data_IF_634700521413
#
_entry.id   IF_634700521413
#
_cell.length_a   1.000
_cell.length_b   1.000
_cell.length_c   1.000
_cell.angle_alpha   90.00
_cell.angle_beta   90.00
_cell.angle_gamma   90.00
#
_symmetry.space_group_name_H-M   'P 1'
#
loop_
_entity.id
_entity.type
_entity.pdbx_description
1 polymer ?
#
# COMPACT_ATOMS: atom_id res chain seq x y z
N UNK A 1 -10.60 5.21 9.23
CA UNK A 1 -9.64 4.62 9.76
C UNK A 1 -9.83 3.78 11.06
N UNK A 2 -10.01 4.45 12.38
CA UNK A 2 -10.09 4.20 13.28
C UNK A 2 -11.10 2.72 13.30
N UNK A 3 -12.00 3.48 12.29
CA UNK A 3 -13.65 2.46 12.13
C UNK A 3 -12.99 0.95 11.51
N UNK A 4 -11.72 1.17 10.10
CA UNK A 4 -11.63 0.37 9.64
C UNK A 4 -10.10 -0.74 10.57
N UNK A 5 -9.75 0.22 11.51
CA UNK A 5 -8.81 -0.88 12.67
C UNK A 5 -9.77 -1.36 13.31
N UNK A 6 -10.74 -1.26 13.81
CA UNK A 6 -11.87 -1.81 14.92
C UNK A 6 -12.30 -2.96 13.78
N UNK A 7 -12.62 -2.37 12.85
CA UNK A 7 -13.49 -3.92 11.64
C UNK A 7 -12.63 -4.86 11.79
N UNK A 8 -11.44 -4.95 11.36
CA UNK A 8 -10.43 -5.55 11.22
C UNK A 8 -10.11 -6.73 12.37
N UNK A 9 -9.82 -5.57 13.39
CA UNK A 9 -9.94 -6.28 14.99
C UNK A 9 -11.03 -7.49 15.42
N UNK A 10 -12.19 -6.81 15.08
CA UNK A 10 -13.35 -7.59 15.05
C UNK A 10 -13.67 -8.74 14.59
N UNK A 11 -12.88 -9.31 13.20
CA UNK A 11 -13.04 -9.86 12.70
C UNK A 11 -11.46 -10.81 13.07
N UNK A 12 -10.57 -10.40 13.31
CA UNK A 12 -9.44 -11.01 13.85
C UNK A 12 -9.82 -11.69 15.23
N UNK A 13 -10.67 -11.39 16.37
CA UNK A 13 -10.51 -12.06 17.40
C UNK A 13 -12.02 -12.80 17.22
N UNK A 14 -12.70 -12.74 16.45
CA UNK A 14 -14.00 -13.63 16.17
C UNK A 14 -13.16 -14.85 15.33
N UNK A 15 -12.56 -15.28 14.49
CA UNK A 15 -12.56 -15.52 13.05
C UNK A 15 -11.02 -16.15 13.19
N UNK A 16 -10.24 -15.07 13.67
CA UNK A 16 -8.56 -14.88 13.74
C UNK A 16 -8.06 -14.51 12.70
N UNK A 17 -6.63 -14.56 12.65
CA UNK A 17 -5.83 -13.35 11.72
C UNK A 17 -6.24 -13.62 9.96
N UNK A 18 -6.07 -15.07 9.93
CA UNK A 18 -6.50 -15.55 8.06
C UNK A 18 -7.45 -15.19 7.71
N UNK A 19 -8.42 -15.37 8.55
CA UNK A 19 -9.85 -14.58 7.92
C UNK A 19 -10.06 -13.07 7.78
N UNK A 20 -9.61 -13.07 8.91
CA UNK A 20 -9.15 -10.97 8.68
C UNK A 20 -8.50 -10.50 7.73
N UNK A 21 -7.31 -11.17 7.28
CA UNK A 21 -6.21 -11.07 6.21
C UNK A 21 -7.28 -11.51 4.81
N UNK A 22 -8.07 -12.41 4.76
CA UNK A 22 -8.61 -12.69 3.34
C UNK A 22 -9.87 -11.87 3.13
N UNK A 23 -10.63 -11.24 4.15
CA UNK A 23 -11.15 -10.29 3.86
C UNK A 23 -10.94 -9.09 3.80
N UNK A 24 -9.89 -8.07 4.18
CA UNK A 24 -8.94 -7.45 4.39
C UNK A 24 -8.05 -7.34 2.92
N UNK A 25 -7.45 -8.76 2.12
CA UNK A 25 -6.77 -8.25 0.74
C UNK A 25 -8.30 -8.15 -0.36
N UNK A 26 -9.09 -9.12 0.26
CA UNK A 26 -10.32 -8.92 -1.35
C UNK A 26 -11.03 -7.39 -0.91
N UNK A 27 -10.85 -6.73 0.12
CA UNK A 27 -10.89 -5.15 0.21
C UNK A 27 -10.24 -4.46 -0.52
N UNK A 28 -8.70 -4.54 -0.39
CA UNK A 28 -7.75 -3.98 -1.04
C UNK A 28 -7.56 -4.48 -2.67
N UNK A 29 -8.23 -5.58 -2.85
CA UNK A 29 -8.08 -5.68 -4.44
C UNK A 29 -9.23 -5.00 -5.65
N UNK A 30 -10.62 -4.81 -4.44
CA UNK A 30 -11.60 -3.80 -4.68
C UNK A 30 -11.65 -2.12 -4.91
N UNK A 31 -10.86 -1.74 -3.84
CA UNK A 31 -10.46 -0.39 -3.19
C UNK A 31 -9.49 0.30 -4.11
N UNK A 32 -8.00 -0.42 -4.07
CA UNK A 32 -7.31 0.30 -5.00
C UNK A 32 -7.49 0.84 -6.19
N UNK A 33 -8.11 -0.37 -7.19
CA UNK A 33 -8.02 0.57 -8.55
C UNK A 33 -9.27 1.62 -8.01
N UNK A 34 -10.17 1.61 -7.47
CA UNK A 34 -11.10 2.69 -7.03
C UNK A 34 -10.60 4.23 -7.20
N UNK A 35 -9.52 3.87 -5.40
CA UNK A 35 -8.61 5.12 -5.27
C UNK A 35 -8.07 5.40 -6.40
N UNK A 36 -7.47 4.75 -7.07
CA UNK A 36 -6.36 5.18 -8.37
C UNK A 36 -6.93 5.96 -9.64
N UNK A 37 -8.58 5.32 -9.63
CA UNK A 37 -9.01 6.16 -10.54
C UNK A 37 -10.08 7.34 -10.58
N UNK A 38 -9.76 7.82 -9.17
CA UNK A 38 -10.71 9.13 -8.69
C UNK A 38 -9.45 9.82 -8.43
N UNK A 39 -8.27 9.80 -7.93
CA UNK A 39 -7.37 10.35 -7.77
C UNK A 39 -6.83 10.73 -8.87
N UNK A 40 -6.59 9.94 -9.86
CA UNK A 40 -6.12 10.19 -11.42
C UNK A 40 -7.13 11.13 -12.07
N UNK A 41 -8.63 11.01 -11.84
CA UNK A 41 -9.45 12.16 -12.38
C UNK A 41 -9.43 13.63 -11.77
N UNK A 42 -8.83 13.35 -9.79
CA UNK A 42 -9.24 14.50 -9.50
C UNK A 42 -7.80 15.50 -10.01
N UNK A 43 -6.65 14.91 -10.22
CA UNK A 43 -5.54 14.81 -10.96
C UNK A 43 -5.15 15.57 -12.32
N UNK A 44 -6.73 15.52 -13.14
CA UNK A 44 -6.94 15.45 -14.57
C UNK A 44 -5.62 14.69 -15.25
N UNK A 45 -5.46 13.61 -14.78
CA UNK A 45 -4.13 12.83 -15.69
C UNK A 45 -4.64 12.19 -16.62
N UNK A 46 -3.60 12.32 -17.62
CA UNK A 46 -3.75 11.78 -18.86
C UNK A 46 -3.80 10.18 -18.83
N UNK A 47 -3.88 9.48 -19.76
CA UNK A 47 -4.17 7.86 -19.77
C UNK A 47 -2.88 7.47 -19.77
N UNK A 48 -1.79 7.36 -19.84
CA UNK A 48 -0.83 6.82 -19.58
C UNK A 48 0.49 8.08 -18.60
N UNK A 49 0.03 8.11 -17.41
CA UNK A 49 1.02 9.23 -16.72
C UNK A 49 2.10 8.80 -16.27
N UNK A 50 2.55 7.79 -16.37
CA UNK A 50 4.47 6.69 -16.27
C UNK A 50 4.51 6.86 -14.49
N UNK A 51 5.73 6.84 -14.48
CA UNK A 51 6.21 6.84 -13.28
C UNK A 51 6.00 7.84 -12.12
N UNK A 52 5.72 9.16 -12.94
CA UNK A 52 6.02 10.60 -12.17
C UNK A 52 4.26 10.77 -12.29
N UNK A 53 3.75 10.44 -12.91
CA UNK A 53 1.88 10.18 -12.44
C UNK A 53 1.48 9.46 -11.32
N UNK A 54 2.14 7.93 -11.19
CA UNK A 54 2.01 6.92 -9.86
C UNK A 54 2.88 7.97 -8.50
N UNK A 55 4.32 8.72 -9.14
CA UNK A 55 4.87 8.86 -7.73
C UNK A 55 3.87 10.13 -7.39
N UNK A 56 3.17 11.05 -8.29
CA UNK A 56 2.39 12.24 -7.73
C UNK A 56 0.81 11.58 -7.00
N UNK A 57 0.69 10.61 -7.67
CA UNK A 57 -0.94 9.85 -7.28
C UNK A 57 -0.45 9.14 -5.67
N UNK A 58 0.81 8.93 -5.80
CA UNK A 58 0.29 7.69 -4.11
C UNK A 58 1.06 9.19 -3.45
N UNK A 59 1.05 10.37 -3.01
CA UNK A 59 1.33 11.48 -2.53
C UNK A 59 -0.40 11.48 -2.05
N UNK A 60 -1.15 11.44 -2.82
CA UNK A 60 -2.64 11.69 -2.80
C UNK A 60 -3.22 10.19 -2.24
N UNK A 61 -3.15 9.69 -2.00
CA UNK A 61 -3.51 8.09 -1.31
C UNK A 61 -3.92 8.82 0.37
N UNK A 62 -5.05 8.08 0.54
CA UNK A 62 -5.28 8.59 2.21
C UNK A 62 -4.38 8.37 3.17
N UNK A 63 -3.99 7.42 3.07
CA UNK A 63 -2.60 6.80 3.77
C UNK A 63 -1.58 7.68 3.93
N UNK A 64 -1.15 8.75 2.63
CA UNK A 64 -0.46 9.75 2.91
C UNK A 64 0.10 10.71 3.27
N UNK A 65 -1.54 10.75 4.67
CA UNK A 65 -1.33 12.00 5.38
C UNK A 65 -1.17 11.56 7.02
N UNK A 66 -1.44 10.04 6.78
CA UNK A 66 -1.21 9.28 8.08
C UNK A 66 0.00 8.33 8.39
N UNK A 67 0.73 7.95 7.30
CA UNK A 67 1.79 7.59 7.42
C UNK A 67 3.24 8.54 6.64
N UNK A 68 4.45 7.86 7.19
CA UNK A 68 5.44 8.40 6.91
C UNK A 68 5.87 7.67 5.26
N UNK A 69 6.28 8.45 4.31
CA UNK A 69 6.27 7.36 3.36
C UNK A 69 7.41 8.23 2.35
N UNK A 70 7.86 7.78 2.08
CA UNK A 70 9.10 8.50 0.60
C UNK A 70 9.22 7.47 -0.65
N UNK A 71 9.47 8.43 -2.05
CA UNK A 71 9.55 7.91 -3.55
C UNK A 71 10.77 8.62 -3.81
N UNK A 72 11.51 7.44 -4.55
CA UNK A 72 13.02 8.11 -5.22
C UNK A 72 12.80 7.42 -6.77
N UNK A 73 13.53 8.27 -7.62
CA UNK A 73 13.72 7.59 -9.08
C UNK A 73 15.08 7.08 -8.76
N UNK A 74 15.28 5.71 -9.49
CA UNK A 74 16.51 4.97 -9.29
C UNK A 74 16.57 4.32 -10.52
N UNK A 75 17.49 4.14 -11.60
CA UNK A 75 17.66 3.05 -12.55
C UNK A 75 16.26 2.90 -13.15
N UNK A 76 15.48 4.39 -13.96
CA UNK A 76 14.61 4.18 -14.66
C UNK A 76 13.02 3.48 -13.56
N UNK A 77 13.66 3.00 -12.35
CA UNK A 77 11.90 2.56 -12.01
C UNK A 77 11.72 3.82 -10.93
N UNK A 78 10.37 3.46 -10.06
CA UNK A 78 10.39 4.80 -8.87
C UNK A 78 10.26 3.40 -7.56
N UNK A 79 10.98 3.61 -6.61
CA UNK A 79 11.26 3.04 -5.47
C UNK A 79 10.56 4.18 -4.65
N UNK A 80 9.57 3.24 -3.84
CA UNK A 80 8.30 4.12 -2.70
C UNK A 80 8.81 2.95 -1.45
N UNK A 81 9.30 3.64 -0.45
CA UNK A 81 8.94 3.18 0.81
C UNK A 81 8.01 3.70 1.94
N UNK A 82 7.14 2.71 2.70
CA UNK A 82 6.73 3.07 4.13
C UNK A 82 7.84 3.27 5.15
N UNK A 83 7.97 4.42 5.61
CA UNK A 83 8.69 5.11 6.34
C UNK A 83 8.95 4.60 7.70
N UNK A 84 6.93 5.24 7.99
CA UNK A 84 6.35 4.71 9.38
C UNK A 84 4.88 4.59 8.76
N UNK A 85 4.65 3.44 9.30
CA UNK A 85 3.42 2.49 9.32
C UNK A 85 2.59 2.54 9.76
N UNK A 86 1.44 3.37 10.29
CA UNK A 86 -0.16 3.60 11.30
C UNK A 86 0.11 1.96 11.77
N UNK A 87 -0.31 1.40 10.79
CA UNK A 87 -0.94 0.03 10.93
C UNK A 87 0.07 -0.96 12.46
N UNK A 88 1.55 -0.88 11.69
CA UNK A 88 2.75 -1.58 12.23
C UNK A 88 2.67 -1.15 13.79
N UNK A 89 3.06 1.03 13.87
CA UNK A 89 3.16 1.41 14.83
C UNK A 89 1.68 1.09 15.89
N UNK A 90 0.33 0.91 15.36
CA UNK A 90 -0.52 0.62 16.52
C UNK A 90 -0.59 -0.98 16.73
N UNK A 91 0.07 -1.48 15.97
CA UNK A 91 0.34 -2.79 17.16
C UNK A 91 1.30 -2.91 17.64
N UNK A 92 2.73 -2.70 17.28
CA UNK A 92 3.80 -2.37 18.25
C UNK A 92 3.31 -1.19 20.02
N UNK A 93 2.57 -0.86 19.67
CA UNK A 93 2.38 -0.15 20.98
C UNK A 93 1.13 -0.84 22.40
N UNK A 94 0.69 -2.19 21.29
CA UNK A 94 -0.48 -2.63 22.00
C UNK A 94 0.44 -3.66 22.22
N UNK A 95 1.68 -4.09 22.27
CA UNK A 95 2.27 -5.12 22.23
C UNK A 95 2.18 -6.52 21.20
N UNK A 96 1.45 -6.60 20.37
CA UNK A 96 1.31 -6.99 19.13
C UNK A 96 2.13 -7.45 18.62
N UNK A 97 2.29 -8.41 17.86
CA UNK A 97 3.37 -8.96 16.93
C UNK A 97 2.92 -7.91 15.53
N UNK A 98 3.88 -7.71 14.45
CA UNK A 98 4.06 -6.95 13.40
C UNK A 98 2.57 -8.13 12.51
N UNK A 99 2.03 -7.24 11.91
CA UNK A 99 0.57 -7.38 10.93
C UNK A 99 1.48 -8.19 9.57
N UNK A 100 1.44 -9.34 9.20
CA UNK A 100 2.25 -9.76 7.91
C UNK A 100 1.21 -9.15 6.75
N UNK A 101 1.31 -7.81 6.89
CA UNK A 101 0.66 -6.99 5.34
C UNK A 101 1.18 -7.61 4.21
N UNK A 102 2.28 -8.47 4.03
CA UNK A 102 2.57 -8.49 2.57
C UNK A 102 1.34 -9.19 1.30
N UNK A 103 0.65 -10.14 1.55
CA UNK A 103 -0.41 -10.24 0.95
C UNK A 103 -1.44 -9.22 0.33
N UNK A 104 -1.81 -8.32 1.29
CA UNK A 104 -2.39 -6.57 1.13
C UNK A 104 -1.85 -5.90 0.34
N UNK A 105 -0.61 -6.08 0.57
CA UNK A 105 0.60 -5.26 -0.12
C UNK A 105 0.79 -5.21 -1.89
N UNK A 106 0.92 -6.73 -1.95
CA UNK A 106 0.91 -7.35 -3.29
C UNK A 106 -0.33 -6.53 -3.67
N UNK A 107 -1.35 -6.92 -3.53
CA UNK A 107 -2.62 -6.58 -4.26
C UNK A 107 -2.79 -4.65 -4.14
N UNK A 108 -2.89 -4.31 -3.05
CA UNK A 108 -3.06 -3.14 -2.74
C UNK A 108 -2.03 -2.18 -3.69
N UNK A 109 -0.39 -2.01 -3.89
CA UNK A 109 0.48 -1.55 -4.54
C UNK A 109 -0.13 -1.84 -6.02
N UNK A 110 0.10 -3.16 -6.63
CA UNK A 110 -0.11 -3.77 -7.80
C UNK A 110 -1.67 -3.02 -8.70
N UNK A 111 -2.45 -3.33 -7.43
CA UNK A 111 -3.85 -2.50 -8.34
C UNK A 111 -3.88 -0.94 -8.29
N UNK A 112 -3.27 -0.71 -7.55
CA UNK A 112 -3.42 1.12 -7.79
C UNK A 112 -2.21 1.72 -8.04
N UNK A 113 -1.21 0.73 -8.82
CA UNK A 113 -0.26 1.28 -9.79
C UNK A 113 -1.03 1.09 -11.23
N UNK A 114 -1.48 -0.30 -12.02
CA UNK A 114 -1.98 -0.76 -12.97
C UNK A 114 -4.03 0.26 -13.05
N UNK A 115 -3.85 0.61 -11.75
CA UNK A 115 -5.16 1.81 -12.02
C UNK A 115 -4.74 3.46 -12.65
N UNK A 116 -3.41 3.56 -12.28
CA UNK A 116 -2.72 5.07 -12.67
C UNK A 116 -2.20 4.40 -13.82
N UNK A 117 -1.45 3.86 -14.61
CA UNK A 117 -1.22 2.96 -15.76
C UNK A 117 -0.56 2.10 -15.82
N UNK A 118 -1.86 1.52 -17.08
CA UNK A 118 -2.01 -0.05 -17.02
C UNK A 118 -0.48 -0.90 -17.31
N UNK A 119 0.86 -0.09 -17.80
CA UNK A 119 1.58 -0.70 -18.55
C UNK A 119 2.71 -0.51 -17.33
N UNK A 120 2.50 -0.16 -15.61
CA UNK A 120 3.38 -0.34 -14.34
C UNK A 120 3.18 -1.62 -14.02
N UNK A 121 4.40 -2.32 -14.10
CA UNK A 121 4.82 -3.21 -13.22
C UNK A 121 5.27 -2.96 -12.00
N UNK A 122 4.58 -3.90 -10.68
CA UNK A 122 4.83 -3.64 -9.45
C UNK A 122 5.87 -4.94 -8.41
N UNK A 123 6.86 -4.38 -8.00
CA UNK A 123 7.64 -5.84 -7.42
C UNK A 123 7.86 -5.30 -5.90
N UNK A 124 7.42 -6.45 -5.17
CA UNK A 124 7.68 -6.21 -3.77
C UNK A 124 9.47 -6.45 -3.26
N UNK A 125 9.52 -5.13 -2.59
CA UNK A 125 11.59 -5.28 -2.01
C UNK A 125 11.38 -5.86 -1.19
N UNK A 126 10.61 -5.85 -0.20
CA UNK A 126 9.99 -6.22 1.00
C UNK A 126 9.16 -5.62 1.91
N UNK A 127 8.17 -6.94 2.86
CA UNK A 127 6.93 -6.26 3.66
C UNK A 127 7.21 -7.17 4.67
N UNK A 128 6.49 -6.89 5.48
CA UNK A 128 6.13 -7.94 6.89
C UNK A 128 5.34 -8.95 6.36
N UNK A 129 5.63 -10.18 6.80
CA UNK A 129 6.48 -10.71 7.44
C UNK A 129 7.49 -10.68 7.23
N UNK A 130 8.61 -10.70 5.92
CA UNK A 130 9.82 -10.40 5.23
C UNK A 130 10.68 -9.58 6.60
N UNK A 131 11.68 -10.10 6.25
CA UNK A 131 12.97 -8.95 7.27
C UNK A 131 13.26 -7.41 6.61
N UNK A 132 12.78 -6.65 6.93
CA UNK A 132 13.12 -5.45 6.60
C UNK A 132 13.93 -4.44 7.42
N UNK A 133 14.89 -3.60 7.05
CA UNK A 133 15.60 -2.18 7.76
C UNK A 133 14.59 -1.92 8.90
N UNK A 134 15.41 -1.51 9.99
CA UNK A 134 14.35 -0.04 10.63
C UNK A 134 13.87 1.17 10.00
N UNK A 135 14.41 1.42 9.32
CA UNK A 135 14.31 2.77 8.17
C UNK A 135 13.06 2.33 7.54
N UNK A 136 12.22 1.56 7.22
CA UNK A 136 11.20 1.18 6.37
C UNK A 136 10.43 0.03 6.92
N UNK A 137 8.69 -0.22 6.87
CA UNK A 137 8.14 -1.18 7.05
C UNK A 137 8.32 -2.05 5.27
N UNK A 138 7.55 -1.13 4.63
CA UNK A 138 7.66 -2.09 3.33
C UNK A 138 8.34 -1.03 2.45
N UNK A 139 8.91 -1.45 1.31
CA UNK A 139 9.46 -1.14 -0.22
C UNK A 139 8.87 -1.84 -1.36
N UNK A 140 8.95 -0.62 -2.27
CA UNK A 140 8.05 -1.34 -3.46
C UNK A 140 8.81 -0.50 -5.05
N UNK A 141 9.51 -1.46 -5.82
CA UNK A 141 9.53 -1.07 -6.74
C UNK A 141 8.40 -0.94 -7.76
N UNK A 142 8.61 0.19 -9.10
CA UNK A 142 7.75 0.03 -9.94
C UNK A 142 8.47 0.43 -11.15
N UNK A 143 7.95 -0.45 -12.47
CA UNK A 143 8.41 -0.46 -14.07
C UNK A 143 7.38 0.00 -14.76
N UNK A 144 7.85 0.58 -16.05
CA UNK A 144 7.04 0.37 -17.44
C UNK A 144 7.67 -0.77 -18.20
N UNK A 145 6.59 -1.38 -18.64
CA UNK A 145 6.71 -2.26 -19.54
C UNK A 145 7.01 -1.53 -21.00
#
# INVERSE_FOLDING_TARGET
LAQDGFWFQGVEFSYGINDAKRCNDSTWARFSPFEAHSIKKLLGMEKHPGLEGLAQALNFRMYSRLNRQSSRFEDGSLIFTMDNCRVQSARMRKNLPDYPCKSAGLVEYARFAEGIDDRIQTECIGCPPDAHPESWFCAWKFTIK
#
